data_IF_940511150979
#
_entry.id   IF_940511150979
#
_cell.length_a   1.000
_cell.length_b   1.000
_cell.length_c   1.000
_cell.angle_alpha   90.00
_cell.angle_beta   90.00
_cell.angle_gamma   90.00
#
_symmetry.space_group_name_H-M   'P 1'
#
loop_
_entity.id
_entity.type
_entity.pdbx_description
1 polymer ?
#
# COMPACT_ATOMS: atom_id res chain seq x y z
N UNK A 1 1.96 -17.44 3.13
CA UNK A 1 2.72 -16.13 3.50
C UNK A 1 2.92 -15.77 1.93
N UNK A 2 3.68 -16.55 1.20
CA UNK A 2 4.37 -16.47 0.02
C UNK A 2 3.56 -15.18 -0.96
N UNK A 3 2.00 -15.84 -1.50
CA UNK A 3 1.12 -14.77 -1.99
C UNK A 3 1.13 -13.15 -1.16
N UNK A 4 1.09 -13.34 -0.08
CA UNK A 4 0.77 -11.64 0.06
C UNK A 4 1.85 -11.06 0.43
N UNK A 5 3.52 -11.46 0.86
CA UNK A 5 4.42 -10.85 0.59
C UNK A 5 4.59 -10.36 -1.20
N UNK A 6 4.26 -11.38 -1.97
CA UNK A 6 3.91 -10.86 -3.30
C UNK A 6 3.25 -10.29 -3.93
N UNK A 7 1.98 -9.97 -3.02
CA UNK A 7 0.59 -8.89 -3.06
C UNK A 7 1.48 -7.45 -2.56
N UNK A 8 2.64 -7.23 -1.90
CA UNK A 8 2.57 -6.23 -0.83
C UNK A 8 3.91 -5.87 -2.04
N UNK A 9 4.71 -6.82 -2.38
CA UNK A 9 5.76 -5.71 -3.46
C UNK A 9 5.02 -5.28 -4.91
N UNK A 10 4.28 -6.30 -5.43
CA UNK A 10 3.24 -5.81 -6.32
C UNK A 10 2.56 -4.39 -6.20
N UNK A 11 1.93 -4.23 -4.83
CA UNK A 11 1.69 -2.78 -4.87
C UNK A 11 2.50 -1.62 -4.14
N UNK A 12 3.73 -2.23 -3.44
CA UNK A 12 4.69 -1.07 -3.68
C UNK A 12 5.54 -0.68 -4.88
N UNK A 13 5.42 -1.81 -6.08
CA UNK A 13 5.86 -1.15 -7.43
C UNK A 13 5.17 -0.73 -8.28
N UNK A 14 3.80 -0.48 -7.89
CA UNK A 14 2.47 0.11 -8.58
C UNK A 14 2.41 1.73 -7.90
N UNK A 15 2.84 2.25 -6.59
CA UNK A 15 3.29 3.32 -5.82
C UNK A 15 4.62 3.71 -6.52
N UNK A 16 5.59 3.17 -6.66
CA UNK A 16 6.87 3.54 -7.44
C UNK A 16 6.53 3.98 -9.00
N UNK A 17 5.58 3.29 -9.68
CA UNK A 17 5.21 4.06 -11.30
C UNK A 17 4.70 5.10 -10.81
N UNK A 18 3.43 5.46 -10.25
CA UNK A 18 3.02 6.26 -9.62
C UNK A 18 3.25 7.61 -8.85
N UNK A 19 4.70 7.28 -8.34
CA UNK A 19 5.83 8.63 -8.12
C UNK A 19 6.17 9.21 -8.95
N UNK A 20 7.22 8.29 -10.21
CA UNK A 20 8.02 8.25 -11.31
C UNK A 20 6.81 9.17 -12.37
N UNK A 21 5.18 8.86 -12.21
CA UNK A 21 4.50 9.62 -13.37
C UNK A 21 4.86 10.94 -13.04
N UNK A 22 4.12 11.07 -11.50
CA UNK A 22 3.99 12.49 -10.92
C UNK A 22 4.95 13.68 -10.71
N UNK A 23 6.67 12.80 -11.11
CA UNK A 23 7.71 13.28 -10.67
C UNK A 23 7.60 14.06 -11.90
N UNK A 24 7.33 13.42 -13.56
CA UNK A 24 7.67 13.93 -14.45
C UNK A 24 6.34 14.62 -15.40
N UNK A 25 5.58 15.10 -14.15
CA UNK A 25 5.05 16.11 -15.08
C UNK A 25 5.22 17.45 -14.88
N UNK A 26 5.33 18.63 -15.46
CA UNK A 26 5.42 19.76 -16.09
C UNK A 26 5.37 20.65 -14.08
N UNK A 27 4.73 19.99 -13.72
CA UNK A 27 4.47 20.75 -12.67
C UNK A 27 3.88 19.78 -11.30
N UNK A 28 4.78 18.90 -11.01
CA UNK A 28 4.51 18.00 -9.72
C UNK A 28 3.68 18.75 -8.26
N UNK A 29 2.97 17.55 -7.98
CA UNK A 29 2.00 18.20 -6.85
C UNK A 29 2.48 17.24 -5.50
N UNK A 30 3.50 18.47 -5.34
CA UNK A 30 4.55 17.77 -3.66
C UNK A 30 3.24 17.43 -2.82
N UNK A 31 2.20 17.88 -2.10
CA UNK A 31 1.61 16.88 -1.40
C UNK A 31 1.34 15.52 -1.88
N UNK A 32 0.77 15.01 -3.38
CA UNK A 32 0.62 14.11 -3.33
C UNK A 32 1.77 13.05 -3.86
N UNK A 33 3.08 13.64 -3.91
CA UNK A 33 3.96 12.81 -4.28
C UNK A 33 4.66 12.16 -2.47
N UNK A 34 4.67 13.20 -1.52
CA UNK A 34 4.66 12.81 -0.38
C UNK A 34 4.14 11.79 0.81
N UNK A 35 2.74 11.52 -0.14
CA UNK A 35 1.74 10.63 0.55
C UNK A 35 2.08 9.76 -0.66
N UNK A 36 2.26 9.20 -1.61
CA UNK A 36 2.94 8.23 -2.52
C UNK A 36 4.02 7.55 -1.99
N UNK A 37 4.67 8.67 -1.34
CA UNK A 37 6.54 8.16 -0.75
C UNK A 37 6.57 7.51 0.68
N UNK A 38 5.77 7.91 1.03
CA UNK A 38 4.51 7.28 2.82
C UNK A 38 4.56 6.21 2.71
N UNK A 39 3.26 6.32 1.75
CA UNK A 39 2.76 4.62 1.14
C UNK A 39 3.83 3.84 1.33
N UNK A 40 4.46 4.41 -0.03
CA UNK A 40 5.52 3.15 -0.56
C UNK A 40 6.50 2.90 0.61
N UNK A 41 6.79 3.34 1.57
CA UNK A 41 7.70 2.94 3.18
C UNK A 41 6.83 2.20 3.99
N UNK A 42 5.53 2.57 4.10
CA UNK A 42 4.77 1.71 4.34
C UNK A 42 4.27 0.06 4.05
N UNK A 43 4.35 -0.08 2.53
CA UNK A 43 4.68 -1.16 2.27
C UNK A 43 6.29 -1.93 2.42
N UNK A 44 7.24 -0.98 2.46
CA UNK A 44 8.22 -1.41 3.08
C UNK A 44 8.47 -2.50 3.98
N UNK A 45 8.00 -1.45 5.26
CA UNK A 45 8.23 -1.51 6.51
C UNK A 45 7.44 -3.07 6.59
N UNK A 46 6.01 -3.22 5.99
CA UNK A 46 5.20 -4.31 5.92
C UNK A 46 5.78 -5.47 5.62
N UNK A 47 6.52 -5.27 4.83
CA UNK A 47 7.41 -6.55 4.33
C UNK A 47 8.69 -6.94 4.56
N UNK A 48 9.22 -6.12 5.13
CA UNK A 48 10.47 -6.21 6.55
C UNK A 48 9.95 -7.20 7.72
N UNK A 49 8.52 -6.24 8.01
CA UNK A 49 8.28 -7.00 8.66
C UNK A 49 7.86 -8.48 9.04
N UNK A 50 7.33 -8.74 8.11
CA UNK A 50 6.82 -10.44 7.78
C UNK A 50 8.08 -11.22 7.20
N UNK A 51 9.12 -10.74 6.30
CA UNK A 51 10.21 -11.11 6.07
C UNK A 51 11.16 -11.56 7.53
N UNK A 52 11.11 -10.61 8.44
CA UNK A 52 11.82 -11.02 9.75
C UNK A 52 10.56 -12.12 10.56
N UNK A 53 9.40 -11.96 10.68
CA UNK A 53 8.89 -12.96 11.32
C UNK A 53 8.99 -14.74 10.42
N UNK A 54 8.91 -14.90 9.18
CA UNK A 54 9.34 -15.89 8.84
C UNK A 54 10.67 -16.33 8.69
N UNK A 55 11.77 -15.76 8.57
CA UNK A 55 12.85 -16.03 8.84
C UNK A 55 12.82 -16.40 10.18
N UNK A 56 12.63 -15.81 11.69
CA UNK A 56 12.02 -16.78 13.18
C UNK A 56 11.77 -17.82 13.57
N UNK A 57 10.98 -18.44 11.81
CA UNK A 57 10.22 -19.71 11.98
C UNK A 57 8.56 -19.27 12.67
N UNK A 58 8.43 -18.09 13.34
CA UNK A 58 6.86 -17.96 13.78
C UNK A 58 5.99 -17.45 12.80
N UNK A 59 4.80 -18.73 13.27
CA UNK A 59 3.89 -17.76 12.13
C UNK A 59 2.59 -17.09 12.98
N UNK A 60 3.14 -16.04 13.11
CA UNK A 60 2.50 -14.62 13.31
C UNK A 60 1.26 -14.97 12.71
N UNK A 61 -0.22 -14.74 12.93
CA UNK A 61 -0.93 -14.41 12.28
C UNK A 61 -1.45 -12.69 11.86
N UNK A 62 -1.20 -12.38 11.16
CA UNK A 62 -1.08 -10.79 10.71
C UNK A 62 -2.68 -10.49 10.54
N UNK A 63 -3.26 -9.91 11.08
CA UNK A 63 -4.70 -9.12 10.75
C UNK A 63 -5.01 -8.04 9.38
N UNK A 64 -5.13 -8.79 8.71
CA UNK A 64 -5.56 -7.84 7.45
C UNK A 64 -7.20 -6.75 7.58
N UNK A 65 -6.80 -5.85 7.93
CA UNK A 65 -7.62 -4.83 8.23
C UNK A 65 -8.50 -4.48 6.60
N UNK A 66 -9.47 -4.99 5.94
CA UNK A 66 -9.81 -4.36 4.82
C UNK A 66 -10.49 -3.42 5.46
N UNK A 67 -10.18 -1.92 5.50
CA UNK A 67 -10.96 -1.04 5.19
C UNK A 67 -12.33 -0.87 4.20
N UNK A 68 -13.27 -0.92 5.28
CA UNK A 68 -14.63 -1.30 4.50
C UNK A 68 -14.22 0.41 3.22
N UNK A 69 -14.51 -0.16 2.05
CA UNK A 69 -14.74 0.93 0.98
C UNK A 69 -16.48 1.54 1.29
N UNK A 70 -15.82 2.47 1.94
CA UNK A 70 -16.94 3.71 1.98
C UNK A 70 -18.02 3.88 0.79
N UNK A 71 -19.10 3.03 0.86
CA UNK A 71 -20.30 2.79 -0.04
C UNK A 71 -21.23 4.25 0.38
N UNK A 72 -21.28 5.38 -0.24
CA UNK A 72 -22.37 6.09 -0.04
C UNK A 72 -23.29 5.28 -0.54
N UNK A 73 -24.63 4.92 0.21
CA UNK A 73 -25.82 4.78 0.43
C UNK A 73 -26.27 6.05 -0.72
N UNK A 74 -26.34 6.57 -2.18
CA UNK A 74 -27.72 7.32 -2.82
C UNK A 74 -28.61 6.92 -2.29
N UNK A 75 -29.39 7.62 -1.23
CA UNK A 75 -30.65 7.59 -0.77
C UNK A 75 -31.33 8.50 -2.14
N UNK A 76 -32.15 7.63 -3.08
CA UNK A 76 -32.80 8.25 -3.89
C UNK A 76 -34.02 8.06 -3.29
N UNK A 77 -34.79 9.74 -2.73
CA UNK A 77 -35.94 9.57 -2.69
C UNK A 77 -36.61 10.41 -3.66
N UNK A 78 -37.89 9.92 -4.50
CA UNK A 78 -39.13 10.15 -5.25
C UNK A 78 -39.89 11.32 -4.52
#
# INVERSE_FOLDING_TARGET
MDQFIKSLRHRRATVQARIEDEQARPAPDQLRLSALKRLKLRFRDQIEFIERINRSGDTIPIPVVRRRSFRPLLSGKI
#
